data_IF_895319047696
#
_entry.id   IF_895319047696
#
_cell.length_a   1.000
_cell.length_b   1.000
_cell.length_c   1.000
_cell.angle_alpha   90.00
_cell.angle_beta   90.00
_cell.angle_gamma   90.00
#
_symmetry.space_group_name_H-M   'P 1'
#
loop_
_entity.id
_entity.type
_entity.pdbx_description
1 polymer ?
#
# COMPACT_ATOMS: atom_id res chain seq x y z
N UNK A 1 -7.70 -40.55 -15.54
CA UNK A 1 -6.62 -41.30 -13.89
C UNK A 1 -6.77 -39.94 -12.46
N UNK A 2 -7.25 -40.48 -11.68
CA UNK A 2 -7.79 -39.59 -10.55
C UNK A 2 -6.08 -39.55 -9.56
N UNK A 3 -5.77 -37.98 -9.61
CA UNK A 3 -4.83 -37.84 -8.56
C UNK A 3 -5.25 -37.76 -7.42
N UNK A 4 -4.43 -39.00 -6.54
CA UNK A 4 -4.86 -38.83 -4.94
C UNK A 4 -3.43 -38.16 -4.38
N UNK A 5 -3.60 -37.35 -4.05
CA UNK A 5 -3.06 -36.41 -2.93
C UNK A 5 -3.07 -36.39 -1.41
N UNK A 6 -2.19 -36.72 -0.79
CA UNK A 6 -2.66 -37.30 0.85
C UNK A 6 -2.46 -36.04 1.63
N UNK A 7 -2.80 -36.34 2.58
CA UNK A 7 -3.30 -35.39 4.28
C UNK A 7 -3.37 -34.00 4.28
N UNK A 8 -4.50 -33.71 3.86
CA UNK A 8 -5.26 -32.84 5.04
C UNK A 8 -4.25 -31.80 5.82
N UNK A 9 -4.45 -30.21 4.78
CA UNK A 9 -5.18 -29.21 5.87
C UNK A 9 -6.12 -28.69 5.06
N UNK A 10 -7.16 -29.06 6.11
CA UNK A 10 -8.45 -28.06 5.78
C UNK A 10 -8.11 -27.02 4.95
N UNK A 11 -8.50 -27.44 3.72
CA UNK A 11 -8.49 -26.10 2.51
C UNK A 11 -9.82 -25.12 3.25
N UNK A 12 -9.17 -23.86 3.69
CA UNK A 12 -9.51 -23.40 3.65
C UNK A 12 -10.98 -22.81 2.51
N UNK A 13 -12.51 -23.27 2.86
CA UNK A 13 -13.33 -23.65 1.85
C UNK A 13 -13.82 -22.24 1.72
N UNK A 14 -13.58 -21.31 0.81
CA UNK A 14 -14.76 -20.27 0.98
C UNK A 14 -15.67 -20.32 -0.03
N UNK A 15 -16.95 -19.74 0.54
CA UNK A 15 -17.69 -19.63 0.39
C UNK A 15 -18.10 -18.92 -1.35
N UNK A 16 -18.90 -19.60 -1.71
CA UNK A 16 -18.59 -19.11 -3.51
C UNK A 16 -19.87 -18.27 -3.35
N UNK A 17 -19.55 -16.67 -3.11
CA UNK A 17 -20.61 -16.04 -3.91
C UNK A 17 -21.09 -15.56 -5.37
N UNK A 18 -22.02 -15.77 -5.92
CA UNK A 18 -22.20 -15.15 -6.79
C UNK A 18 -22.53 -14.30 -7.38
N UNK A 19 -22.92 -13.19 -6.16
CA UNK A 19 -22.99 -11.82 -6.63
C UNK A 19 -21.97 -10.88 -6.89
N UNK A 20 -22.40 -9.78 -8.13
CA UNK A 20 -21.59 -8.71 -8.32
C UNK A 20 -20.80 -8.39 -7.40
N UNK A 21 -19.22 -7.60 -7.49
CA UNK A 21 -18.92 -6.50 -6.36
C UNK A 21 -19.77 -5.92 -5.41
N UNK A 22 -20.18 -6.13 -4.47
CA UNK A 22 -20.99 -5.46 -3.52
C UNK A 22 -20.22 -3.41 -3.60
N UNK A 23 -18.91 -3.60 -3.71
CA UNK A 23 -18.52 -1.57 -3.78
C UNK A 23 -19.10 -1.24 -5.08
N UNK A 24 -19.27 -1.40 -5.89
CA UNK A 24 -19.53 -0.70 -6.91
C UNK A 24 -20.91 -0.18 -7.08
N UNK A 25 -21.69 -1.31 -6.55
CA UNK A 25 -23.28 -1.06 -6.60
C UNK A 25 -23.78 0.05 -5.08
N UNK A 26 -22.59 0.05 -4.12
CA UNK A 26 -22.72 1.04 -3.03
C UNK A 26 -22.39 2.37 -2.96
N UNK A 27 -21.25 2.40 -3.90
CA UNK A 27 -20.64 3.35 -4.69
C UNK A 27 -21.75 4.49 -5.70
N UNK A 28 -22.28 3.43 -6.04
CA UNK A 28 -23.71 4.37 -7.22
C UNK A 28 -24.67 5.29 -6.30
N UNK A 29 -25.07 3.84 -5.38
CA UNK A 29 -26.03 4.26 -4.10
C UNK A 29 -25.78 5.63 -2.92
N UNK A 30 -24.79 5.69 -2.91
CA UNK A 30 -24.37 6.71 -1.77
C UNK A 30 -23.88 7.72 -2.46
N UNK A 31 -23.43 7.63 -3.87
CA UNK A 31 -23.53 9.06 -5.02
C UNK A 31 -24.94 9.72 -5.49
N UNK A 32 -25.79 8.96 -5.49
CA UNK A 32 -26.85 9.23 -5.81
C UNK A 32 -27.83 9.75 -5.06
N UNK A 33 -27.37 9.24 -3.65
CA UNK A 33 -27.91 9.94 -2.22
C UNK A 33 -27.38 11.12 -1.87
N UNK A 34 -25.76 10.93 -1.75
CA UNK A 34 -25.08 12.24 -1.19
C UNK A 34 -23.73 13.02 -2.73
N UNK A 35 -25.04 13.62 -3.19
CA UNK A 35 -24.03 14.09 -4.34
C UNK A 35 -22.37 14.84 -4.03
N UNK A 36 -22.70 15.40 -2.35
CA UNK A 36 -21.39 16.22 -2.55
C UNK A 36 -20.08 15.83 -2.36
N UNK A 37 -20.40 14.66 -1.52
CA UNK A 37 -19.50 13.28 -1.71
C UNK A 37 -18.32 13.40 -2.89
N UNK A 38 -18.39 13.53 -3.95
CA UNK A 38 -17.99 13.82 -5.11
C UNK A 38 -17.27 14.91 -5.05
N UNK A 39 -17.37 15.83 -4.33
CA UNK A 39 -16.72 16.92 -4.17
C UNK A 39 -14.72 16.23 -3.25
N UNK A 40 -15.27 15.92 -2.48
CA UNK A 40 -14.45 14.88 -1.35
C UNK A 40 -13.42 14.21 -2.35
N UNK A 41 -13.73 13.27 -3.83
CA UNK A 41 -13.01 12.60 -4.57
C UNK A 41 -11.78 13.42 -5.31
N UNK A 42 -11.06 14.02 -4.71
CA UNK A 42 -10.39 14.65 -4.91
C UNK A 42 -8.58 14.17 -4.58
N UNK A 43 -7.52 15.07 -4.67
CA UNK A 43 -6.36 15.21 -4.51
C UNK A 43 -5.62 15.72 -3.47
N UNK A 44 -5.30 14.82 -2.12
CA UNK A 44 -4.85 15.20 -0.32
C UNK A 44 -3.40 16.21 -1.02
N UNK A 45 -3.75 17.54 -1.21
CA UNK A 45 -1.95 17.96 -1.38
C UNK A 45 -0.95 17.96 -0.39
N UNK A 46 -1.45 17.88 1.07
CA UNK A 46 -0.64 17.72 2.22
C UNK A 46 0.66 16.40 1.92
N UNK A 47 0.03 15.46 1.25
CA UNK A 47 0.59 13.88 0.94
C UNK A 47 2.16 14.09 0.84
N UNK A 48 2.13 15.11 -0.22
CA UNK A 48 3.45 14.55 -0.85
C UNK A 48 4.48 15.74 0.04
N UNK A 49 4.12 16.78 1.03
CA UNK A 49 5.14 17.11 2.46
C UNK A 49 5.16 16.08 3.02
N UNK A 50 4.45 15.22 3.81
CA UNK A 50 4.57 14.27 4.79
C UNK A 50 5.52 12.91 3.99
N UNK A 51 5.52 12.35 2.94
CA UNK A 51 6.07 11.84 2.31
C UNK A 51 7.73 12.59 2.41
N UNK A 52 7.93 13.55 1.83
CA UNK A 52 9.18 14.33 1.68
C UNK A 52 9.35 14.16 3.04
N UNK A 53 8.79 15.26 4.35
CA UNK A 53 9.16 14.76 5.73
C UNK A 53 10.03 13.60 5.71
N UNK A 54 9.17 12.82 5.63
CA UNK A 54 9.49 10.95 6.35
C UNK A 54 10.49 10.26 4.95
N UNK A 55 11.11 10.79 4.51
CA UNK A 55 12.12 10.31 3.61
C UNK A 55 13.39 10.97 3.90
N UNK A 56 12.78 12.47 4.39
CA UNK A 56 14.37 13.09 5.19
C UNK A 56 14.31 12.73 6.50
N UNK A 57 13.40 12.21 7.72
CA UNK A 57 13.38 11.71 8.49
C UNK A 57 13.94 10.08 8.55
N UNK A 58 13.90 9.63 7.69
CA UNK A 58 14.41 7.94 7.36
C UNK A 58 15.88 8.04 7.16
N UNK A 59 15.95 9.12 6.46
CA UNK A 59 17.49 9.19 6.01
C UNK A 59 18.39 9.80 7.52
N UNK A 60 17.87 10.78 8.26
CA UNK A 60 18.65 11.28 9.40
C UNK A 60 18.60 10.02 10.28
N UNK A 61 17.73 9.15 10.20
CA UNK A 61 17.72 8.15 11.05
C UNK A 61 18.29 6.83 10.57
N UNK A 62 18.92 7.13 10.02
CA UNK A 62 19.48 5.65 9.00
C UNK A 62 21.03 6.59 9.66
N UNK A 63 21.25 7.58 8.95
CA UNK A 63 22.90 8.41 9.42
C UNK A 63 22.64 8.31 11.04
N UNK A 64 21.90 7.96 11.82
CA UNK A 64 21.68 8.25 13.30
C UNK A 64 22.51 6.78 14.03
N UNK A 65 21.68 5.93 13.48
CA UNK A 65 21.51 4.66 13.64
C UNK A 65 23.02 3.59 13.07
N UNK A 66 23.65 3.95 12.33
CA UNK A 66 24.81 3.88 12.57
C UNK A 66 26.14 4.25 13.60
N UNK A 67 25.53 5.55 14.18
CA UNK A 67 26.71 5.85 15.46
C UNK A 67 26.40 4.84 16.52
N UNK A 68 25.65 4.28 16.26
CA UNK A 68 24.96 3.31 17.90
C UNK A 68 25.94 1.87 17.87
N UNK A 69 26.59 1.74 19.09
CA UNK A 69 27.29 0.93 19.21
C UNK A 69 27.03 -0.28 19.82
N UNK A 70 26.01 0.25 20.67
CA UNK A 70 25.19 -1.52 21.33
C UNK A 70 24.16 -1.66 20.47
N UNK A 71 24.48 -3.19 20.41
CA UNK A 71 23.14 -3.54 19.14
C UNK A 71 21.85 -3.67 19.82
N UNK A 72 21.82 -4.11 20.98
CA UNK A 72 20.48 -4.11 21.27
C UNK A 72 19.68 -2.77 21.10
N UNK A 73 20.12 -1.94 21.51
CA UNK A 73 19.87 -0.64 21.58
C UNK A 73 19.62 0.06 19.68
N UNK A 74 20.58 -0.46 18.98
CA UNK A 74 20.62 -0.38 17.55
C UNK A 74 19.16 -1.54 16.82
N UNK A 75 18.80 -2.22 17.28
CA UNK A 75 17.53 -3.16 17.30
C UNK A 75 16.34 -2.22 17.18
N UNK A 76 16.57 -2.21 18.58
CA UNK A 76 15.38 -1.89 19.28
C UNK A 76 14.97 0.20 18.66
N UNK A 77 16.30 0.53 18.02
CA UNK A 77 16.02 1.99 17.26
C UNK A 77 15.28 1.74 16.28
N UNK A 78 16.10 0.42 15.66
CA UNK A 78 15.81 0.30 14.23
C UNK A 78 14.53 0.09 14.10
N UNK A 79 13.70 -0.83 14.72
CA UNK A 79 12.21 -1.67 14.89
C UNK A 79 11.54 -0.13 15.41
N UNK A 80 11.73 0.54 16.04
CA UNK A 80 10.37 1.45 16.90
C UNK A 80 10.44 2.70 15.61
N UNK A 81 11.86 3.34 14.89
CA UNK A 81 12.23 4.30 14.64
C UNK A 81 11.91 4.20 13.23
N UNK A 82 13.24 3.56 13.00
CA UNK A 82 12.76 2.62 11.10
C UNK A 82 11.90 1.56 11.18
N UNK A 83 11.61 1.29 11.77
CA UNK A 83 10.10 0.44 11.15
C UNK A 83 8.71 1.33 11.46
N UNK A 84 8.70 2.14 12.10
CA UNK A 84 7.52 2.84 12.00
C UNK A 84 7.59 3.94 11.14
N UNK A 85 8.72 4.49 10.60
CA UNK A 85 8.75 5.51 9.25
C UNK A 85 9.26 4.81 8.02
N UNK A 86 9.38 3.69 7.54
CA UNK A 86 9.09 2.84 7.09
C UNK A 86 8.20 2.11 6.55
N UNK A 87 6.84 1.91 7.84
CA UNK A 87 5.18 1.30 7.54
C UNK A 87 4.77 2.73 6.63
N UNK A 88 5.53 4.04 7.25
CA UNK A 88 4.69 5.15 6.75
C UNK A 88 4.78 5.61 5.81
N UNK A 89 6.23 5.26 4.85
CA UNK A 89 6.56 5.60 3.23
C UNK A 89 5.48 4.01 2.87
N UNK A 90 5.75 3.01 3.13
CA UNK A 90 4.86 1.49 2.33
C UNK A 90 3.19 2.54 2.51
N UNK A 91 2.70 2.95 3.67
CA UNK A 91 1.44 3.87 3.58
C UNK A 91 0.97 4.71 2.58
N UNK A 92 2.21 5.57 2.45
CA UNK A 92 2.54 6.56 1.58
C UNK A 92 2.03 6.31 -0.06
N UNK A 93 3.67 5.34 -0.42
CA UNK A 93 3.61 4.03 -1.71
C UNK A 93 1.96 3.74 -1.82
N UNK A 94 1.70 3.16 -1.23
CA UNK A 94 -0.13 2.81 -1.48
C UNK A 94 -1.61 4.01 -1.97
N UNK A 95 -1.54 4.63 -1.11
CA UNK A 95 -1.86 6.19 -1.31
C UNK A 95 -1.49 6.74 -3.32
N UNK A 96 0.15 7.13 -3.37
CA UNK A 96 0.05 7.52 -4.32
C UNK A 96 0.19 5.93 -5.69
N UNK A 97 -0.08 5.03 -5.54
CA UNK A 97 -1.00 4.26 -6.07
C UNK A 97 -2.17 4.28 -7.04
N UNK A 98 -3.26 4.99 -5.86
CA UNK A 98 -4.14 5.27 -6.29
C UNK A 98 -4.05 7.25 -7.03
N UNK A 99 -3.17 7.84 -7.34
CA UNK A 99 -3.38 8.67 -7.73
C UNK A 99 -3.11 9.95 -6.76
N UNK A 100 -3.43 10.20 -5.38
CA UNK A 100 -4.47 11.15 -4.52
C UNK A 100 -3.17 11.93 -3.99
N UNK A 101 -2.01 11.56 -4.79
CA UNK A 101 -1.38 13.15 -3.90
C UNK A 101 -1.22 14.17 -5.21
N UNK A 102 -0.81 13.78 -6.44
CA UNK A 102 -0.88 14.53 -7.49
C UNK A 102 -1.99 14.60 -8.70
N UNK A 103 -2.39 15.53 -9.57
CA UNK A 103 -2.92 15.45 -10.63
C UNK A 103 -2.89 14.40 -11.49
N UNK A 104 -1.32 14.72 -12.15
CA UNK A 104 -0.10 14.14 -12.99
C UNK A 104 -0.19 12.60 -12.30
N UNK A 105 -0.12 11.37 -13.57
CA UNK A 105 -0.28 9.98 -12.51
C UNK A 105 1.45 9.79 -12.62
N UNK A 106 2.15 10.38 -13.77
CA UNK A 106 3.63 10.29 -13.75
C UNK A 106 4.22 11.32 -12.63
N UNK A 107 3.76 12.59 -11.75
CA UNK A 107 4.40 12.80 -10.90
C UNK A 107 3.91 11.94 -9.16
N UNK A 108 2.65 11.29 -9.43
CA UNK A 108 2.51 10.29 -8.37
C UNK A 108 4.17 9.09 -8.47
N UNK A 109 3.79 8.93 -9.68
CA UNK A 109 5.23 7.64 -9.79
C UNK A 109 6.48 8.02 -9.72
N UNK A 110 6.68 9.08 -9.96
CA UNK A 110 8.17 9.56 -9.47
C UNK A 110 8.21 9.87 -8.04
N UNK A 111 7.43 10.40 -7.06
CA UNK A 111 6.97 10.59 -6.08
C UNK A 111 7.07 8.98 -5.03
N UNK A 112 6.66 8.47 -5.63
CA UNK A 112 6.61 6.56 -5.16
C UNK A 112 7.82 5.90 -5.78
N UNK A 113 8.99 6.19 -6.52
CA UNK A 113 9.92 6.12 -6.77
C UNK A 113 10.64 6.32 -5.63
N UNK A 114 10.85 7.84 -5.51
CA UNK A 114 11.79 9.08 -4.18
C UNK A 114 11.03 8.08 -2.83
N UNK A 115 9.83 7.87 -2.37
CA UNK A 115 9.55 7.57 -1.13
C UNK A 115 10.09 5.70 -0.93
N UNK A 116 10.06 5.28 -1.91
CA UNK A 116 10.53 4.07 -1.70
C UNK A 116 12.51 3.95 -2.04
N UNK A 117 12.90 4.61 -2.36
CA UNK A 117 14.44 4.81 -2.51
C UNK A 117 14.78 4.48 -0.90
N UNK A 118 14.96 4.77 0.36
CA UNK A 118 15.31 4.64 1.53
C UNK A 118 14.59 3.34 2.13
N UNK A 119 13.39 2.57 1.83
CA UNK A 119 13.21 1.21 2.17
C UNK A 119 14.17 0.27 1.48
N UNK A 120 15.08 0.28 0.58
CA UNK A 120 16.13 -0.25 -0.30
C UNK A 120 15.75 -1.07 -0.68
N UNK A 121 13.89 -1.38 -0.76
CA UNK A 121 13.80 -2.81 -1.99
C UNK A 121 12.63 -2.44 -2.89
N UNK A 122 12.94 -2.27 -4.10
CA UNK A 122 12.79 -1.83 -5.43
C UNK A 122 11.29 -2.48 -5.83
N UNK A 123 10.15 -2.06 -5.04
CA UNK A 123 8.61 -2.52 -5.15
C UNK A 123 7.90 -1.67 -5.44
N UNK A 124 7.99 -0.40 -5.53
CA UNK A 124 6.94 0.81 -5.70
C UNK A 124 6.35 0.60 -7.47
N UNK A 125 6.44 0.14 -8.53
CA UNK A 125 6.30 -0.09 -9.67
C UNK A 125 5.55 -1.30 -9.63
N UNK A 126 6.11 -2.45 -8.90
CA UNK A 126 4.66 -3.62 -8.97
C UNK A 126 4.15 -4.16 -7.70
N UNK A 127 4.33 -3.24 -6.84
CA UNK A 127 3.22 -2.75 -5.68
C UNK A 127 1.80 -2.53 -6.61
N UNK A 128 1.99 -0.80 -7.46
CA UNK A 128 1.10 -0.01 -7.83
C UNK A 128 0.34 -1.27 -8.94
N UNK A 129 0.96 -1.88 -9.62
CA UNK A 129 0.25 -2.84 -10.76
C UNK A 129 -0.72 -3.71 -10.00
N UNK A 130 0.15 -4.60 -8.53
CA UNK A 130 -0.66 -5.62 -8.25
C UNK A 130 -1.85 -5.01 -7.22
N UNK A 131 -1.52 -4.25 -6.81
CA UNK A 131 -2.75 -2.86 -5.93
C UNK A 131 -3.89 -2.87 -6.97
N UNK A 132 -4.04 -2.13 -7.65
CA UNK A 132 -4.76 -1.68 -8.59
C UNK A 132 -5.57 -3.18 -9.02
N UNK A 133 -4.81 -3.94 -9.04
CA UNK A 133 -5.34 -5.45 -9.97
C UNK A 133 -6.15 -5.93 -8.52
N UNK A 134 -5.96 -5.84 -7.25
CA UNK A 134 -6.43 -6.28 -6.10
C UNK A 134 -7.73 -5.61 -5.93
N UNK A 135 -7.32 -4.61 -5.88
CA UNK A 135 -8.54 -3.33 -6.27
C UNK A 135 -9.30 -3.50 -7.09
N UNK A 136 -8.99 -3.86 -8.25
CA UNK A 136 -9.89 -4.22 -9.51
C UNK A 136 -11.17 -5.49 -9.18
N UNK A 137 -10.27 -6.26 -8.49
CA UNK A 137 -10.70 -7.93 -8.41
C UNK A 137 -10.81 -8.15 -7.39
N UNK A 138 -11.48 -7.48 -6.36
CA UNK A 138 -11.33 -8.07 -4.83
C UNK A 138 -12.41 -9.23 -4.85
N UNK A 139 -12.01 -10.30 -3.56
CA UNK A 139 -12.37 -11.62 -4.12
C UNK A 139 -12.86 -12.80 -4.63
N UNK A 140 -12.59 -12.23 -6.26
CA UNK A 140 -11.76 -12.99 -7.08
C UNK A 140 -10.74 -14.22 -6.59
N UNK A 141 -11.04 -15.22 -7.15
CA UNK A 141 -10.17 -16.48 -6.93
C UNK A 141 -9.57 -16.86 -8.36
N UNK A 142 -8.60 -16.78 -9.07
CA UNK A 142 -8.27 -16.76 -10.58
C UNK A 142 -7.61 -18.34 -9.98
N UNK A 143 -8.44 -19.40 -10.66
CA UNK A 143 -8.16 -20.73 -10.75
C UNK A 143 -7.17 -20.68 -11.85
N UNK A 144 -6.00 -21.01 -12.12
CA UNK A 144 -4.89 -21.64 -13.05
C UNK A 144 -5.30 -22.47 -13.02
#
# INVERSE_FOLDING_TARGET
MPYTSPTCMKRVQFDMVSTPDPHEKRRREILAEFPEVKSLMTVEPRTKYYIAINILLQLLAIMYAVTINDIQAFFVFAYVVGGTLNHSLFLAIHELSHNTAFKSIAHNQYMAIAANLPIGIPYASSFRRYHLQHHYRLGQVFFL
#
